data_IF_575753636187
#
_entry.id   IF_575753636187
#
_cell.length_a   1.000
_cell.length_b   1.000
_cell.length_c   1.000
_cell.angle_alpha   90.00
_cell.angle_beta   90.00
_cell.angle_gamma   90.00
#
_symmetry.space_group_name_H-M   'P 1'
#
loop_
_entity.id
_entity.type
_entity.pdbx_description
1 polymer ?
#
# COMPACT_ATOMS: atom_id res chain seq x y z
N UNK A 1 12.81 82.82 15.52
CA UNK A 1 11.65 82.58 15.14
C UNK A 1 11.20 81.90 13.32
N UNK A 2 10.21 80.57 13.95
CA UNK A 2 9.71 80.08 13.16
C UNK A 2 9.37 78.84 13.51
N UNK A 3 7.85 78.72 13.79
CA UNK A 3 7.70 77.69 14.26
C UNK A 3 7.25 76.57 13.17
N UNK A 4 7.27 75.25 13.13
CA UNK A 4 7.42 74.51 11.96
C UNK A 4 6.49 73.13 12.85
N UNK A 5 4.92 73.04 12.43
CA UNK A 5 3.74 72.40 12.79
C UNK A 5 4.03 70.68 12.17
N UNK A 6 4.02 70.04 13.23
CA UNK A 6 4.14 68.70 12.47
C UNK A 6 2.58 68.42 12.64
N UNK A 7 2.29 67.78 11.53
CA UNK A 7 0.76 67.27 11.25
C UNK A 7 1.10 65.27 11.58
N UNK A 8 0.80 64.97 12.49
CA UNK A 8 0.15 63.81 12.56
C UNK A 8 -0.65 63.18 11.71
N UNK A 9 -0.37 62.30 10.69
CA UNK A 9 -1.76 61.15 9.88
C UNK A 9 -1.52 60.04 10.98
N UNK A 10 -2.51 60.00 11.89
CA UNK A 10 -3.34 58.95 11.90
C UNK A 10 -3.49 57.58 10.88
N UNK A 11 -3.12 56.92 10.08
CA UNK A 11 -3.30 55.70 9.28
C UNK A 11 -4.10 54.12 10.46
N UNK A 12 -5.28 54.82 10.13
CA UNK A 12 -5.86 53.02 10.60
C UNK A 12 -6.06 51.60 9.90
N UNK A 13 -4.80 50.78 10.10
CA UNK A 13 -4.72 49.84 9.38
C UNK A 13 -5.71 48.94 9.97
N UNK A 14 -6.97 48.39 9.52
CA UNK A 14 -7.63 47.07 9.69
C UNK A 14 -6.65 45.99 9.12
N UNK A 15 -6.18 45.22 10.65
CA UNK A 15 -5.31 44.03 10.48
C UNK A 15 -6.70 43.01 10.35
N UNK A 16 -6.44 42.20 8.78
CA UNK A 16 -7.03 41.24 8.65
C UNK A 16 -6.34 40.10 8.97
N UNK A 17 -6.28 39.67 10.72
CA UNK A 17 -5.81 38.82 11.58
C UNK A 17 -7.01 37.63 11.75
N UNK A 18 -7.14 36.38 11.12
CA UNK A 18 -7.69 35.16 11.82
C UNK A 18 -7.71 34.35 11.08
N UNK A 19 -6.55 33.96 10.11
CA UNK A 19 -6.38 32.66 10.05
C UNK A 19 -5.00 31.91 10.72
N UNK A 20 -4.00 32.47 10.77
CA UNK A 20 -2.66 32.27 11.06
C UNK A 20 -2.28 31.48 12.61
N UNK A 21 -2.97 32.54 13.00
CA UNK A 21 -3.13 31.78 14.75
C UNK A 21 -3.75 30.31 15.44
N UNK A 22 -4.77 30.08 14.55
CA UNK A 22 -5.56 28.75 14.52
C UNK A 22 -4.65 27.78 14.09
N UNK A 23 -3.56 27.99 12.82
CA UNK A 23 -2.92 26.86 12.23
C UNK A 23 -1.99 27.02 12.75
N UNK A 24 -1.10 27.98 13.45
CA UNK A 24 -0.39 27.51 14.75
C UNK A 24 -0.47 26.87 16.18
N UNK A 25 -1.74 27.51 16.62
CA UNK A 25 -2.15 27.04 17.60
C UNK A 25 -2.47 25.49 17.81
N UNK A 26 -2.43 24.73 16.38
CA UNK A 26 -2.81 23.46 16.19
C UNK A 26 -1.65 22.66 15.94
N UNK A 27 -0.36 23.38 15.72
CA UNK A 27 0.97 22.46 15.45
C UNK A 27 1.41 22.38 16.67
N UNK A 28 1.14 23.50 17.94
CA UNK A 28 1.60 23.39 19.65
C UNK A 28 0.72 22.34 20.12
N UNK A 29 -0.48 21.69 19.50
CA UNK A 29 -0.79 20.98 20.43
C UNK A 29 -0.55 19.13 20.56
N UNK A 30 0.12 18.53 21.43
CA UNK A 30 -0.75 17.55 21.66
C UNK A 30 -1.35 16.80 21.32
N UNK A 31 -1.74 16.25 20.35
CA UNK A 31 -3.10 15.57 20.04
C UNK A 31 -3.03 13.89 20.22
N UNK A 32 -3.83 13.56 20.77
CA UNK A 32 -3.91 11.71 20.88
C UNK A 32 -3.51 11.37 19.13
N UNK A 33 -2.71 10.06 19.48
CA UNK A 33 -2.47 8.87 17.98
C UNK A 33 -3.54 7.89 17.76
N UNK A 34 -3.27 7.81 16.94
CA UNK A 34 -4.18 6.47 16.28
C UNK A 34 -3.84 5.73 17.41
N UNK A 35 -4.42 4.55 17.35
CA UNK A 35 -3.30 2.99 18.22
C UNK A 35 -3.73 2.41 16.87
N UNK A 36 -2.93 1.18 16.63
CA UNK A 36 -3.39 -0.10 16.27
C UNK A 36 -3.01 -1.06 16.66
N UNK A 37 -3.71 -2.18 16.10
CA UNK A 37 -3.61 -3.51 17.00
C UNK A 37 -2.67 -4.54 16.55
N UNK A 38 -1.70 -4.04 15.79
CA UNK A 38 -0.37 -4.58 15.10
C UNK A 38 0.53 -3.69 14.03
N UNK A 39 1.08 -4.64 13.58
CA UNK A 39 2.20 -3.86 12.56
C UNK A 39 1.28 -4.26 11.00
N UNK A 40 1.13 -3.21 9.94
CA UNK A 40 1.27 -3.83 8.82
C UNK A 40 2.29 -4.26 8.23
N UNK A 41 2.06 -5.30 7.41
CA UNK A 41 2.87 -5.97 6.52
C UNK A 41 3.40 -5.39 5.76
N UNK A 42 4.68 -4.92 5.15
CA UNK A 42 5.02 -4.42 4.29
C UNK A 42 6.17 -4.98 3.69
N UNK A 43 6.05 -6.09 2.29
CA UNK A 43 6.80 -6.89 1.25
C UNK A 43 7.98 -6.40 0.64
N UNK A 44 9.16 -6.56 0.88
CA UNK A 44 10.19 -6.21 -0.25
C UNK A 44 10.07 -7.61 -1.19
N UNK A 45 9.66 -7.46 -2.48
CA UNK A 45 9.97 -8.49 -3.31
C UNK A 45 10.67 -8.24 -4.40
N UNK A 46 11.88 -9.38 -4.24
CA UNK A 46 13.39 -9.15 -5.19
C UNK A 46 13.94 -8.63 -3.69
N UNK A 47 14.12 -9.02 -2.79
CA UNK A 47 14.94 -8.20 -1.99
C UNK A 47 16.21 -8.31 -1.47
N UNK A 48 16.74 -8.57 -0.55
CA UNK A 48 18.56 -8.76 -0.66
C UNK A 48 19.00 -9.81 -1.44
N UNK A 49 19.87 -9.65 -2.32
CA UNK A 49 20.30 -11.08 -2.82
C UNK A 49 20.67 -12.34 -1.97
N UNK A 50 21.25 -13.70 -1.92
CA UNK A 50 21.93 -14.20 -1.40
C UNK A 50 23.14 -14.11 -1.13
N UNK A 51 24.27 -13.53 -2.30
CA UNK A 51 25.66 -13.14 -1.63
C UNK A 51 25.65 -11.87 -1.01
N UNK A 52 24.79 -10.51 -1.22
CA UNK A 52 24.45 -9.55 0.18
C UNK A 52 23.74 -10.01 1.16
N UNK A 53 23.71 -11.31 1.33
CA UNK A 53 22.82 -11.39 2.95
C UNK A 53 23.76 -11.22 3.80
N UNK A 54 23.70 -9.95 4.58
CA UNK A 54 24.51 -9.60 5.78
C UNK A 54 23.46 -8.91 6.32
N UNK A 55 23.98 -8.42 8.08
CA UNK A 55 23.36 -8.17 8.94
C UNK A 55 22.75 -6.42 8.79
N UNK A 56 23.85 -5.62 7.93
CA UNK A 56 23.98 -4.40 7.55
C UNK A 56 23.07 -4.16 6.60
N UNK A 57 22.63 -5.07 5.73
CA UNK A 57 21.84 -4.98 4.46
C UNK A 57 20.37 -5.38 5.23
N UNK A 58 20.11 -5.88 5.84
CA UNK A 58 19.14 -6.00 6.57
C UNK A 58 18.79 -5.22 7.53
N UNK A 59 19.78 -4.40 8.35
CA UNK A 59 19.15 -3.05 8.71
C UNK A 59 19.35 -1.98 7.99
N UNK A 60 19.63 -1.79 7.28
CA UNK A 60 19.27 -0.81 6.27
C UNK A 60 17.70 -0.85 5.00
N UNK A 61 17.18 -2.36 5.33
CA UNK A 61 15.76 -2.76 4.84
C UNK A 61 15.23 -2.27 5.72
N UNK A 62 15.11 -2.60 7.12
CA UNK A 62 14.60 -2.31 8.38
C UNK A 62 14.11 -0.70 8.74
N UNK A 63 15.54 -0.05 8.20
CA UNK A 63 15.09 1.53 8.66
C UNK A 63 13.89 2.19 7.76
N UNK A 64 14.04 1.53 6.17
CA UNK A 64 12.76 2.20 5.31
C UNK A 64 11.45 1.62 6.10
N UNK A 65 11.28 1.01 6.83
CA UNK A 65 9.91 0.54 7.43
C UNK A 65 9.73 -0.48 6.90
N UNK A 66 10.30 -1.60 5.88
CA UNK A 66 9.92 -2.81 5.42
C UNK A 66 9.63 -4.02 6.53
N UNK A 67 8.51 -4.83 6.67
CA UNK A 67 8.71 -5.94 7.78
C UNK A 67 9.06 -7.58 7.16
N UNK A 68 8.57 -7.33 5.89
CA UNK A 68 8.84 -8.43 5.09
C UNK A 68 9.74 -9.07 4.61
N UNK A 69 10.41 -10.09 3.90
CA UNK A 69 11.23 -9.99 2.41
C UNK A 69 11.08 -10.96 1.76
N UNK A 70 11.26 -10.82 0.51
CA UNK A 70 10.92 -12.24 -0.40
C UNK A 70 12.17 -12.10 -1.67
N UNK A 71 12.88 -13.24 -1.59
CA UNK A 71 13.92 -13.85 -2.66
C UNK A 71 14.18 -15.18 -2.92
N UNK A 72 14.28 -15.46 -3.80
CA UNK A 72 14.67 -17.24 -4.35
C UNK A 72 16.27 -17.38 -3.57
N UNK A 73 16.59 -18.26 -2.77
CA UNK A 73 17.66 -18.65 -2.24
C UNK A 73 18.20 -19.81 -2.94
N UNK A 74 19.59 -19.96 -3.00
CA UNK A 74 20.26 -21.25 -3.99
C UNK A 74 19.76 -22.60 -3.20
N UNK A 75 19.42 -22.54 -1.95
CA UNK A 75 19.77 -23.44 -1.13
C UNK A 75 19.08 -23.35 0.21
N UNK A 76 18.67 -24.67 0.65
CA UNK A 76 18.27 -24.43 2.05
C UNK A 76 18.86 -24.32 3.17
N UNK A 77 20.51 -24.03 2.94
CA UNK A 77 21.05 -23.83 3.64
C UNK A 77 21.62 -21.94 3.36
N UNK A 78 21.83 -21.42 2.51
CA UNK A 78 21.53 -20.23 2.24
C UNK A 78 20.14 -19.22 2.70
N UNK A 79 19.05 -19.61 2.95
CA UNK A 79 18.06 -19.67 3.28
C UNK A 79 17.72 -19.52 4.91
N UNK A 80 18.85 -20.76 5.55
CA UNK A 80 18.68 -20.53 6.77
C UNK A 80 19.45 -19.09 7.30
N UNK A 81 20.56 -19.28 6.74
CA UNK A 81 21.73 -17.75 7.20
C UNK A 81 20.60 -16.45 6.72
N UNK A 82 19.85 -16.45 5.94
CA UNK A 82 18.94 -15.58 5.58
C UNK A 82 18.14 -15.69 6.82
N UNK A 83 17.38 -16.46 7.50
CA UNK A 83 16.58 -16.29 8.36
C UNK A 83 17.21 -15.45 9.60
N UNK A 84 18.59 -16.26 9.92
CA UNK A 84 19.37 -15.91 11.19
C UNK A 84 19.68 -14.53 11.13
N UNK A 85 19.89 -13.92 9.95
CA UNK A 85 20.43 -12.55 9.55
C UNK A 85 19.26 -11.86 9.71
N UNK A 86 17.74 -12.08 9.68
CA UNK A 86 16.83 -11.24 9.36
C UNK A 86 15.73 -11.28 10.66
N UNK A 87 15.92 -12.19 11.30
CA UNK A 87 15.60 -12.57 13.07
C UNK A 87 16.38 -11.77 13.66
N UNK A 88 17.58 -11.01 13.50
CA UNK A 88 18.42 -10.41 14.27
C UNK A 88 17.96 -8.83 14.49
N UNK A 89 16.98 -8.42 13.17
CA UNK A 89 17.15 -7.25 13.07
C UNK A 89 15.48 -6.84 13.04
N UNK A 90 14.38 -8.08 13.59
CA UNK A 90 13.15 -8.17 13.67
C UNK A 90 12.40 -7.94 11.85
N UNK A 91 12.82 -8.49 10.96
CA UNK A 91 12.71 -8.91 9.84
C UNK A 91 11.99 -9.97 9.56
N UNK A 92 10.76 -10.32 9.13
CA UNK A 92 10.27 -11.92 8.42
C UNK A 92 10.79 -12.43 7.28
N UNK A 93 11.06 -13.54 6.54
CA UNK A 93 11.00 -13.64 5.33
C UNK A 93 10.14 -15.21 4.88
N UNK A 94 9.50 -14.96 3.79
CA UNK A 94 8.85 -15.66 2.75
C UNK A 94 10.05 -16.98 2.57
N UNK A 95 9.77 -18.25 2.92
CA UNK A 95 10.55 -19.28 2.64
C UNK A 95 10.91 -19.54 0.61
N UNK A 96 11.50 -19.47 0.24
CA UNK A 96 12.05 -20.06 -0.96
C UNK A 96 13.03 -20.08 -1.17
N UNK A 97 13.44 -21.66 -1.64
CA UNK A 97 14.52 -22.58 -1.64
C UNK A 97 13.66 -23.34 -2.95
N UNK A 98 14.89 -24.50 -3.63
CA UNK A 98 14.40 -25.38 -4.45
C UNK A 98 13.84 -26.85 -3.60
N UNK A 99 14.48 -27.30 -2.57
CA UNK A 99 13.62 -27.83 -1.98
C UNK A 99 12.52 -27.44 -1.10
N UNK A 100 12.00 -26.40 -0.82
CA UNK A 100 10.98 -26.34 -0.38
C UNK A 100 9.64 -27.02 -1.72
N UNK A 101 9.95 -26.75 -3.34
CA UNK A 101 9.50 -27.75 -4.19
C UNK A 101 9.51 -29.44 -3.97
N UNK A 102 10.98 -29.73 -4.11
CA UNK A 102 10.96 -31.11 -3.71
C UNK A 102 10.84 -31.59 -2.79
N UNK A 103 10.84 -31.35 -1.67
CA UNK A 103 11.11 -31.84 -0.28
C UNK A 103 10.34 -31.00 1.21
N UNK A 104 9.33 -30.38 0.64
CA UNK A 104 8.26 -29.83 1.09
C UNK A 104 8.20 -29.98 2.85
N UNK A 105 8.25 -30.91 2.77
CA UNK A 105 7.67 -31.46 4.32
C UNK A 105 9.15 -31.37 5.00
N UNK A 106 10.07 -32.17 4.70
CA UNK A 106 11.20 -31.87 5.62
C UNK A 106 11.69 -30.28 5.12
N UNK A 107 11.41 -29.75 4.38
CA UNK A 107 11.78 -27.78 4.54
C UNK A 107 10.96 -27.31 4.58
N UNK A 108 9.73 -27.93 4.95
CA UNK A 108 8.65 -26.86 6.61
C UNK A 108 9.27 -27.23 7.91
N UNK A 109 9.59 -28.56 7.58
CA UNK A 109 9.76 -28.69 9.47
C UNK A 109 11.06 -28.61 9.66
N UNK A 110 11.84 -27.74 9.04
CA UNK A 110 13.43 -27.44 9.42
C UNK A 110 13.06 -25.67 9.36
N UNK A 111 12.38 -24.97 9.35
CA UNK A 111 11.97 -24.03 9.20
C UNK A 111 10.65 -23.50 9.71
N UNK A 112 10.19 -23.69 9.89
CA UNK A 112 8.71 -23.82 10.55
C UNK A 112 8.45 -22.81 12.33
N UNK A 113 9.78 -23.50 12.66
CA UNK A 113 10.16 -23.10 14.26
C UNK A 113 11.16 -22.00 14.45
N UNK A 114 11.47 -21.70 13.23
CA UNK A 114 12.63 -20.35 12.92
C UNK A 114 11.62 -19.51 13.26
N UNK A 115 11.85 -18.06 14.08
CA UNK A 115 11.32 -16.71 14.56
C UNK A 115 11.50 -15.71 13.16
N UNK A 116 12.19 -15.86 12.42
CA UNK A 116 11.55 -15.05 10.73
C UNK A 116 11.04 -15.98 10.16
N UNK A 117 10.46 -17.01 10.20
CA UNK A 117 10.08 -17.41 8.94
C UNK A 117 8.22 -16.57 9.14
N UNK A 118 7.88 -16.34 8.51
CA UNK A 118 6.56 -15.84 7.77
C UNK A 118 5.79 -16.59 7.03
N UNK A 119 6.18 -17.17 5.65
CA UNK A 119 5.65 -18.21 5.43
C UNK A 119 6.28 -18.62 3.87
N UNK A 120 5.68 -19.71 3.18
CA UNK A 120 6.34 -20.71 2.14
C UNK A 120 5.68 -20.16 0.45
N UNK A 121 6.68 -19.82 0.05
CA UNK A 121 6.19 -19.55 -1.69
C UNK A 121 6.58 -20.82 -2.60
N UNK A 122 5.15 -20.15 -2.64
CA UNK A 122 4.85 -21.32 -4.37
C UNK A 122 5.25 -21.36 -5.28
N UNK A 123 4.42 -19.99 -6.43
CA UNK A 123 4.73 -19.82 -7.49
C UNK A 123 4.40 -18.06 -8.25
N UNK A 124 4.88 -17.93 -8.56
CA UNK A 124 4.67 -16.30 -9.18
C UNK A 124 4.07 -16.23 -10.56
N UNK A 125 2.70 -15.70 -10.62
CA UNK A 125 1.72 -15.44 -11.89
C UNK A 125 1.28 -16.94 -12.38
N UNK A 126 0.77 -17.57 -11.83
CA UNK A 126 0.25 -19.11 -12.48
C UNK A 126 -0.59 -18.48 -13.10
N UNK A 127 -0.97 -19.57 -14.36
CA UNK A 127 -2.56 -19.59 -14.98
C UNK A 127 -3.05 -20.79 -14.14
N UNK A 128 -4.12 -21.03 -14.42
CA UNK A 128 -5.09 -21.52 -13.34
C UNK A 128 -4.99 -23.15 -14.32
N UNK A 129 -4.14 -23.91 -15.04
CA UNK A 129 -3.97 -24.96 -15.63
C UNK A 129 -3.39 -25.43 -14.27
N UNK A 130 -2.38 -24.58 -13.96
CA UNK A 130 -1.42 -25.06 -12.38
C UNK A 130 -1.94 -25.30 -10.90
N UNK A 131 -3.44 -24.77 -10.95
CA UNK A 131 -4.04 -24.30 -9.60
C UNK A 131 -4.22 -25.87 -8.99
N UNK A 132 -4.66 -26.49 -9.58
CA UNK A 132 -4.64 -28.20 -8.78
C UNK A 132 -3.14 -28.69 -8.58
N UNK A 133 -2.49 -28.44 -9.08
CA UNK A 133 -1.06 -29.02 -8.41
C UNK A 133 -0.59 -27.88 -7.44
N UNK A 134 -0.67 -26.62 -7.65
CA UNK A 134 -0.19 -25.66 -6.46
C UNK A 134 -1.33 -26.23 -5.78
N UNK A 135 -2.18 -26.48 -5.53
CA UNK A 135 -3.76 -26.81 -3.98
C UNK A 135 -3.11 -27.81 -3.50
N UNK A 136 -2.34 -28.88 -4.50
CA UNK A 136 -1.60 -30.39 -3.79
C UNK A 136 -0.82 -29.78 -2.71
N UNK A 137 0.21 -28.81 -3.39
CA UNK A 137 1.06 -28.44 -3.02
C UNK A 137 1.47 -27.96 -1.62
N UNK A 138 0.48 -26.45 -1.77
CA UNK A 138 0.13 -25.64 -0.92
C UNK A 138 -0.61 -26.90 0.89
N UNK A 139 -1.56 -27.78 0.04
CA UNK A 139 -1.67 -29.15 1.23
C UNK A 139 -0.51 -29.96 2.17
N UNK A 140 -0.07 -30.06 0.96
CA UNK A 140 1.05 -30.78 2.03
C UNK A 140 2.39 -29.92 2.90
N UNK A 141 2.54 -28.79 2.63
CA UNK A 141 2.83 -27.76 3.50
C UNK A 141 2.30 -27.37 4.44
N UNK A 142 0.93 -27.12 4.69
CA UNK A 142 -0.28 -26.71 6.02
C UNK A 142 -0.30 -27.84 6.20
N UNK A 143 -0.43 -29.27 5.91
CA UNK A 143 -0.69 -30.24 6.38
C UNK A 143 0.95 -30.63 7.48
N UNK A 144 1.85 -29.99 7.33
CA UNK A 144 3.03 -29.86 8.51
C UNK A 144 3.19 -28.71 9.22
N UNK A 145 2.71 -27.33 8.91
CA UNK A 145 2.88 -26.33 9.30
C UNK A 145 1.16 -25.31 8.89
N UNK A 146 0.53 -25.26 9.46
CA UNK A 146 -0.75 -24.17 9.54
C UNK A 146 -0.81 -23.16 10.26
N UNK A 147 0.39 -23.22 11.07
CA UNK A 147 0.68 -21.30 11.38
C UNK A 147 1.31 -20.27 10.46
N UNK A 148 1.83 -20.82 9.62
CA UNK A 148 2.44 -19.56 9.10
C UNK A 148 1.55 -19.97 7.09
N UNK A 149 1.35 -18.52 6.73
CA UNK A 149 1.01 -18.88 5.45
C UNK A 149 1.30 -19.69 4.25
N UNK A 150 1.12 -20.06 3.27
CA UNK A 150 1.61 -20.45 2.31
C UNK A 150 1.51 -18.91 0.92
N UNK A 151 2.14 -18.88 -0.25
CA UNK A 151 1.98 -17.44 -0.60
C UNK A 151 2.30 -17.49 -1.82
N UNK A 152 1.63 -17.11 -2.61
CA UNK A 152 1.22 -16.75 -4.32
C UNK A 152 0.99 -15.87 -4.70
N UNK A 153 1.91 -15.12 -5.92
CA UNK A 153 1.20 -13.56 -6.92
C UNK A 153 0.19 -13.86 -7.63
N UNK A 154 -0.86 -13.41 -8.03
CA UNK A 154 -1.74 -14.02 -9.24
C UNK A 154 -1.19 -12.61 -10.43
N UNK A 155 -1.39 -12.79 -11.50
CA UNK A 155 -1.68 -11.87 -12.58
C UNK A 155 -2.73 -11.00 -12.50
N UNK A 156 -2.34 -9.55 -12.99
CA UNK A 156 -3.41 -8.24 -13.31
C UNK A 156 -4.55 -8.27 -14.49
N UNK A 157 -5.37 -7.93 -14.14
CA UNK A 157 -6.02 -7.72 -15.38
C UNK A 157 -5.92 -7.45 -16.58
N UNK A 158 -4.60 -6.92 -16.99
CA UNK A 158 -4.29 -6.12 -18.18
C UNK A 158 -3.41 -7.64 -18.82
N UNK A 159 -3.18 -9.27 -18.12
CA UNK A 159 -2.93 -10.49 -18.63
C UNK A 159 -4.20 -10.91 -19.55
N UNK A 160 -3.62 -11.61 -20.66
CA UNK A 160 -4.90 -11.93 -21.63
C UNK A 160 -5.58 -12.98 -21.10
N UNK A 161 -7.28 -13.01 -21.50
CA UNK A 161 -7.24 -14.25 -20.87
C UNK A 161 -6.89 -15.45 -21.73
N UNK A 162 -6.32 -15.64 -22.57
CA UNK A 162 -5.39 -16.71 -22.68
C UNK A 162 -4.35 -16.97 -21.91
N UNK A 163 -3.40 -16.37 -21.62
CA UNK A 163 -2.54 -16.41 -20.43
C UNK A 163 -2.83 -16.33 -19.02
N UNK A 164 -3.85 -16.67 -18.75
CA UNK A 164 -4.94 -16.62 -17.31
C UNK A 164 -5.61 -18.29 -17.67
N UNK A 165 -5.62 -18.36 -19.09
CA UNK A 165 -6.31 -19.83 -18.81
C UNK A 165 -7.98 -19.87 -18.19
N UNK A 166 -8.48 -18.49 -18.34
CA UNK A 166 -10.13 -18.12 -17.53
C UNK A 166 -10.93 -17.33 -18.43
N UNK A 167 -11.71 -18.00 -18.28
CA UNK A 167 -12.91 -17.35 -18.73
C UNK A 167 -13.27 -15.57 -19.09
N UNK A 168 -12.88 -14.97 -17.60
CA UNK A 168 -12.56 -13.78 -16.98
C UNK A 168 -11.51 -13.74 -15.66
N UNK A 169 -11.37 -12.22 -16.08
CA UNK A 169 -10.07 -12.49 -14.81
C UNK A 169 -11.05 -12.36 -13.38
N UNK A 170 -12.27 -11.80 -13.42
CA UNK A 170 -12.57 -12.63 -11.64
C UNK A 170 -13.10 -14.23 -11.55
N UNK A 171 -13.36 -14.84 -13.04
CA UNK A 171 -13.01 -15.83 -12.52
C UNK A 171 -12.12 -16.68 -12.62
N UNK A 172 -10.52 -16.22 -12.97
CA UNK A 172 -9.13 -16.74 -12.62
C UNK A 172 -9.12 -16.29 -11.21
N UNK A 173 -9.54 -15.10 -10.70
CA UNK A 173 -9.27 -14.72 -9.34
C UNK A 173 -10.21 -16.05 -8.47
N UNK A 174 -11.35 -15.85 -8.50
CA UNK A 174 -12.29 -17.35 -7.60
C UNK A 174 -11.80 -18.51 -7.99
N UNK A 175 -11.59 -18.91 -9.47
CA UNK A 175 -10.91 -20.73 -9.19
C UNK A 175 -9.72 -20.38 -8.38
N UNK A 176 -9.15 -19.25 -8.46
CA UNK A 176 -7.48 -19.62 -7.46
C UNK A 176 -8.23 -19.79 -5.92
N UNK A 177 -9.02 -18.85 -5.38
CA UNK A 177 -9.26 -19.33 -3.89
C UNK A 177 -10.00 -20.63 -3.72
N UNK A 178 -10.60 -20.61 -4.88
CA UNK A 178 -11.17 -22.03 -4.55
C UNK A 178 -10.29 -23.71 -5.09
N UNK A 179 -9.25 -23.49 -5.33
CA UNK A 179 -8.33 -24.54 -6.47
C UNK A 179 -7.34 -25.10 -5.39
N UNK A 180 -6.89 -23.32 -5.08
CA UNK A 180 -5.44 -23.47 -4.04
C UNK A 180 -5.75 -23.29 -2.83
N UNK A 181 -6.71 -22.85 -2.26
CA UNK A 181 -7.00 -22.80 -1.16
C UNK A 181 -5.96 -22.30 0.33
N UNK A 182 -5.44 -21.06 -0.32
CA UNK A 182 -4.80 -20.05 0.64
C UNK A 182 -5.46 -19.36 1.43
N UNK A 183 -4.50 -19.00 2.47
CA UNK A 183 -5.12 -18.11 3.69
C UNK A 183 -5.08 -16.83 2.92
N UNK A 184 -4.60 -15.99 2.58
CA UNK A 184 -4.69 -14.38 1.63
C UNK A 184 -4.37 -14.63 0.15
N UNK A 185 -4.68 -13.97 -0.57
CA UNK A 185 -4.57 -13.27 -1.84
C UNK A 185 -3.77 -12.64 -2.09
N UNK A 186 -3.04 -12.32 -3.41
CA UNK A 186 -2.08 -11.28 -4.26
C UNK A 186 -2.02 -11.32 -4.89
N UNK A 187 -1.96 -9.95 -5.59
CA UNK A 187 -1.60 -9.69 -6.89
C UNK A 187 -0.81 -8.50 -7.47
N UNK A 188 0.16 -8.38 -8.40
CA UNK A 188 0.70 -7.13 -8.58
C UNK A 188 0.17 -6.74 -9.95
N UNK A 189 -0.31 -5.18 -9.98
CA UNK A 189 -0.90 -4.46 -10.75
C UNK A 189 -0.08 -3.15 -10.93
N UNK A 190 0.77 -3.05 -12.07
CA UNK A 190 1.48 -1.45 -11.85
C UNK A 190 0.91 -0.72 -12.91
N UNK A 191 0.25 0.18 -12.23
CA UNK A 191 -1.19 1.51 -13.24
C UNK A 191 -0.16 2.63 -13.81
N UNK A 192 1.61 3.10 -13.35
CA UNK A 192 1.41 4.26 -14.03
C UNK A 192 2.36 3.96 -15.33
N UNK A 193 1.86 3.99 -16.11
CA UNK A 193 3.16 4.06 -17.47
C UNK A 193 3.48 5.21 -18.73
N UNK A 194 4.19 5.78 -17.81
CA UNK A 194 4.93 6.91 -18.71
C UNK A 194 3.74 8.11 -17.81
N UNK A 195 3.45 8.88 -18.38
CA UNK A 195 2.14 10.16 -17.40
C UNK A 195 0.57 9.53 -17.25
N UNK A 196 0.40 8.39 -17.41
CA UNK A 196 -1.13 7.70 -17.36
C UNK A 196 -1.43 6.77 -16.58
N UNK A 197 -1.92 6.98 -16.08
CA UNK A 197 -2.85 5.58 -15.05
C UNK A 197 -3.17 4.77 -15.86
N UNK A 198 -3.03 3.19 -16.01
CA UNK A 198 -3.77 2.70 -16.99
C UNK A 198 -5.29 2.28 -16.54
N UNK A 199 -6.22 2.01 -17.47
CA UNK A 199 -7.81 2.72 -16.77
C UNK A 199 -8.51 1.10 -16.21
N UNK A 200 -7.87 -0.24 -16.15
CA UNK A 200 -8.10 -1.37 -15.54
C UNK A 200 -7.87 -1.12 -14.17
N UNK A 201 -6.97 -0.34 -13.64
CA UNK A 201 -6.43 -0.73 -12.58
C UNK A 201 -7.14 -0.55 -11.08
N UNK A 202 -8.76 0.03 -11.38
CA UNK A 202 -9.13 0.12 -10.29
C UNK A 202 -10.08 -0.88 -10.48
N UNK A 203 -10.76 -1.53 -11.84
CA UNK A 203 -11.56 -2.61 -11.94
C UNK A 203 -10.56 -3.72 -11.38
N UNK A 204 -9.28 -3.71 -11.62
CA UNK A 204 -8.38 -4.94 -10.96
C UNK A 204 -9.00 -5.28 -9.26
N UNK A 205 -8.40 -3.74 -8.63
CA UNK A 205 -8.88 -3.42 -7.34
C UNK A 205 -10.26 -4.08 -6.73
N UNK A 206 -11.27 -3.57 -7.16
CA UNK A 206 -12.60 -3.63 -7.61
C UNK A 206 -12.89 -5.72 -7.29
N UNK A 207 -12.00 -6.02 -8.58
CA UNK A 207 -12.45 -7.78 -8.59
C UNK A 207 -11.66 -8.09 -7.33
N UNK A 208 -10.88 -7.75 -7.38
CA UNK A 208 -9.81 -8.52 -6.16
C UNK A 208 -10.32 -8.16 -4.48
N UNK A 209 -10.90 -7.12 -4.15
CA UNK A 209 -11.69 -6.50 -3.01
C UNK A 209 -12.75 -7.64 -2.86
N UNK A 210 -13.61 -7.41 -4.12
CA UNK A 210 -14.86 -8.25 -4.19
C UNK A 210 -14.53 -9.90 -3.45
N UNK A 211 -13.59 -10.35 -4.63
CA UNK A 211 -13.20 -11.95 -4.26
C UNK A 211 -12.78 -12.09 -2.62
N UNK A 212 -11.89 -11.39 -2.10
CA UNK A 212 -10.93 -11.57 -1.19
C UNK A 212 -12.05 -11.26 0.35
N UNK A 213 -13.57 -10.46 0.24
CA UNK A 213 -14.18 -10.16 0.92
C UNK A 213 -15.09 -11.51 0.81
N UNK A 214 -15.29 -12.42 -0.12
CA UNK A 214 -16.24 -13.14 -0.29
C UNK A 214 -15.76 -14.12 0.12
N UNK A 215 -14.51 -14.50 0.13
CA UNK A 215 -13.46 -15.45 0.52
C UNK A 215 -13.68 -15.40 2.03
N UNK A 216 -13.90 -14.41 2.86
CA UNK A 216 -13.59 -14.18 3.98
C UNK A 216 -11.83 -14.12 3.98
N UNK A 217 -10.84 -13.76 3.28
CA UNK A 217 -9.69 -13.66 3.60
C UNK A 217 -9.29 -12.30 3.17
N UNK A 218 -7.82 -11.84 3.68
CA UNK A 218 -6.90 -10.69 3.22
C UNK A 218 -6.25 -10.62 2.04
N UNK A 219 -6.44 -9.50 1.36
CA UNK A 219 -5.34 -9.40 0.36
C UNK A 219 -4.45 -9.08 0.84
N UNK A 220 -3.55 -9.09 -0.20
CA UNK A 220 -1.74 -8.40 -0.01
C UNK A 220 -1.98 -7.29 -1.78
N UNK A 221 -1.09 -6.40 -2.28
CA UNK A 221 -0.96 -5.49 -3.01
C UNK A 221 0.44 -4.82 -3.55
N UNK A 222 0.38 -4.92 -4.39
CA UNK A 222 1.44 -4.42 -5.19
C UNK A 222 1.81 -2.58 -5.45
N UNK A 223 2.87 -1.94 -5.06
CA UNK A 223 3.27 -0.69 -5.71
C UNK A 223 4.44 -0.84 -6.36
N UNK A 224 5.02 -0.14 -7.57
CA UNK A 224 5.98 -0.43 -8.05
C UNK A 224 7.00 0.28 -7.48
N UNK A 225 8.29 0.04 -7.45
CA UNK A 225 9.57 0.58 -7.05
C UNK A 225 11.03 0.52 -7.51
N UNK A 226 11.02 0.29 -8.58
CA UNK A 226 11.64 -0.62 -9.20
C UNK A 226 11.23 -0.03 -10.85
N UNK A 227 12.07 0.64 -12.12
CA UNK A 227 11.77 1.24 -13.26
C UNK A 227 12.29 0.37 -14.29
N UNK A 228 11.47 -0.16 -14.60
CA UNK A 228 11.83 -0.53 -16.06
C UNK A 228 10.67 -0.58 -17.42
N UNK A 229 11.06 -0.41 -18.75
CA UNK A 229 10.12 -0.44 -19.48
C UNK A 229 8.43 -1.03 -19.56
N UNK A 230 7.77 -0.19 -19.83
CA UNK A 230 7.51 0.68 -20.19
C UNK A 230 7.29 1.77 -18.54
N UNK A 231 7.64 1.62 -17.53
CA UNK A 231 7.07 2.17 -16.16
C UNK A 231 8.23 3.19 -15.59
N UNK A 232 8.33 4.19 -15.52
CA UNK A 232 9.29 5.21 -15.61
C UNK A 232 9.59 5.31 -13.65
N UNK A 233 10.58 6.00 -13.83
CA UNK A 233 11.45 5.89 -11.88
C UNK A 233 10.14 6.40 -11.20
N UNK A 234 9.77 5.41 -9.83
CA UNK A 234 8.59 5.71 -9.16
C UNK A 234 8.85 7.05 -8.80
N UNK A 235 8.24 8.30 -8.88
CA UNK A 235 7.91 9.32 -7.92
C UNK A 235 7.25 8.97 -6.28
N UNK A 236 6.68 9.82 -5.76
CA UNK A 236 6.34 9.47 -4.35
C UNK A 236 4.80 10.19 -4.46
N UNK A 237 4.10 10.66 -5.54
CA UNK A 237 3.53 10.88 -5.94
C UNK A 237 2.34 9.27 -6.62
N UNK A 238 3.29 9.05 -7.63
CA UNK A 238 2.66 7.40 -7.65
C UNK A 238 2.79 6.60 -7.13
N UNK A 239 3.92 6.39 -6.09
CA UNK A 239 4.01 5.44 -5.10
C UNK A 239 2.34 6.00 -4.11
N UNK A 240 2.58 7.10 -3.78
CA UNK A 240 1.05 6.56 -2.98
C UNK A 240 -0.16 6.62 -3.51
N UNK A 241 -0.29 6.88 -4.72
CA UNK A 241 -1.73 7.03 -5.06
C UNK A 241 -2.01 5.50 -5.15
N UNK A 242 -0.85 4.23 -5.52
CA UNK A 242 -0.62 2.98 -5.81
C UNK A 242 -1.39 2.18 -3.89
N UNK A 243 -0.39 2.40 -3.19
CA UNK A 243 -0.35 2.31 -1.86
C UNK A 243 -1.72 2.68 -0.96
N UNK A 244 -1.84 4.51 -1.27
CA UNK A 244 -3.29 4.61 -0.41
C UNK A 244 -4.48 3.63 -1.07
N UNK A 245 -4.31 3.86 -2.54
CA UNK A 245 -5.60 2.95 -3.49
C UNK A 245 -5.72 1.47 -2.70
N UNK A 246 -4.75 0.94 -2.75
CA UNK A 246 -4.60 -0.22 -2.29
C UNK A 246 -5.36 -0.41 -0.68
N UNK A 247 -4.83 0.24 0.26
CA UNK A 247 -5.25 0.45 1.09
C UNK A 247 -7.15 0.77 1.23
N UNK A 248 -7.33 1.41 0.84
CA UNK A 248 -8.57 2.02 0.36
C UNK A 248 -9.71 0.81 -0.12
N UNK A 249 -9.16 0.12 -0.72
CA UNK A 249 -9.65 -0.76 -1.31
C UNK A 249 -9.74 -2.22 -0.24
N UNK A 250 -9.09 -1.91 0.92
CA UNK A 250 -9.30 -3.03 1.95
C UNK A 250 -7.84 -4.35 1.97
N UNK A 251 -6.66 -3.71 1.45
CA UNK A 251 -5.14 -4.48 1.24
C UNK A 251 -4.77 -4.76 2.77
N UNK A 252 -4.64 -5.69 3.36
CA UNK A 252 -3.97 -5.88 4.41
C UNK A 252 -2.59 -6.08 4.93
N UNK A 253 -2.04 -6.03 3.34
CA UNK A 253 -0.49 -6.16 3.36
C UNK A 253 -0.28 -5.63 1.92
N UNK A 254 0.76 -4.66 2.00
CA UNK A 254 1.67 -3.81 1.07
C UNK A 254 2.96 -4.37 0.55
N UNK A 255 3.34 -4.49 -0.85
CA UNK A 255 4.00 -4.88 -1.48
C UNK A 255 5.40 -4.21 -2.62
N UNK A 256 6.47 -3.92 -2.20
CA UNK A 256 7.17 -3.33 -3.76
C UNK A 256 7.64 -4.20 -4.50
N UNK A 257 7.63 -4.12 -5.22
CA UNK A 257 8.56 -4.77 -6.90
C UNK A 257 9.57 -3.60 -7.02
N UNK A 258 10.44 -3.45 -7.00
CA UNK A 258 11.22 -3.76 -5.67
C UNK A 258 11.88 -3.69 -5.07
N UNK A 259 12.56 -4.08 -3.90
CA UNK A 259 13.47 -3.65 -3.24
C UNK A 259 14.87 -3.20 -3.28
N UNK A 260 15.82 -4.68 -4.06
CA UNK A 260 16.67 -4.29 -5.12
C UNK A 260 16.86 -4.37 -6.37
N UNK A 261 17.27 -4.04 -7.03
CA UNK A 261 16.77 -3.98 -8.40
C UNK A 261 17.40 -5.00 -8.90
N UNK A 262 16.62 -5.52 -9.94
CA UNK A 262 17.12 -7.22 -10.24
C UNK A 262 18.11 -6.68 -11.64
N UNK A 263 18.92 -7.92 -11.39
CA UNK A 263 20.36 -7.97 -12.05
C UNK A 263 19.97 -8.06 -13.84
N UNK A 264 21.00 -8.34 -15.01
CA UNK A 264 20.47 -8.19 -16.29
C UNK A 264 19.17 -9.17 -16.57
N UNK A 265 18.61 -8.59 -17.19
CA UNK A 265 17.32 -9.65 -18.25
C UNK A 265 17.06 -9.58 -19.42
N UNK A 266 16.92 -10.72 -20.47
CA UNK A 266 17.10 -10.03 -21.88
C UNK A 266 15.92 -9.58 -22.06
N UNK A 267 14.55 -9.26 -21.11
CA UNK A 267 13.38 -8.88 -21.63
C UNK A 267 13.40 -7.64 -20.97
N UNK A 268 13.99 -6.98 -19.52
CA UNK A 268 13.61 -6.09 -18.77
C UNK A 268 14.87 -5.16 -18.60
N UNK A 269 14.85 -4.10 -18.77
CA UNK A 269 15.95 -3.26 -18.38
C UNK A 269 15.98 -2.29 -16.90
N UNK A 270 15.54 -3.62 -15.98
CA UNK A 270 15.49 -2.92 -14.60
C UNK A 270 16.92 -1.70 -14.41
N UNK A 271 16.08 -0.81 -13.45
CA UNK A 271 17.11 0.27 -12.91
C UNK A 271 16.48 0.90 -12.02
N UNK A 272 16.97 1.50 -11.15
CA UNK A 272 16.14 2.75 -10.04
C UNK A 272 15.70 2.37 -9.19
N UNK A 273 16.06 0.72 -8.52
CA UNK A 273 15.04 0.51 -7.28
C UNK A 273 15.62 1.09 -6.14
N UNK A 274 14.97 1.13 -4.93
CA UNK A 274 15.27 1.36 -3.69
C UNK A 274 17.21 1.14 -3.59
N UNK A 275 17.73 0.09 -3.77
CA UNK A 275 18.86 -0.56 -3.96
C UNK A 275 19.17 -0.36 -5.40
N UNK A 276 20.17 -0.04 -5.66
CA UNK A 276 20.66 -0.38 -7.11
C UNK A 276 21.66 -1.67 -6.96
N UNK A 277 21.51 -1.69 -8.54
CA UNK A 277 22.59 -2.80 -8.84
C UNK A 277 24.28 -2.95 -8.15
N UNK A 278 24.32 -1.94 -7.87
CA UNK A 278 25.92 -1.49 -7.43
C UNK A 278 25.70 -1.37 -5.69
N UNK A 279 24.63 -1.63 -5.33
CA UNK A 279 24.04 -2.27 -3.82
C UNK A 279 24.01 -0.37 -2.60
N UNK A 280 23.94 0.53 -4.17
CA UNK A 280 23.86 1.32 -3.53
C UNK A 280 22.43 2.08 -3.56
N UNK A 281 21.93 3.01 -2.19
CA UNK A 281 20.71 3.52 -1.97
C UNK A 281 20.49 4.54 -3.03
N UNK A 282 19.26 4.59 -4.05
CA UNK A 282 18.50 5.81 -4.98
C UNK A 282 17.69 6.22 -3.70
N UNK A 283 17.59 7.37 -4.59
CA UNK A 283 16.28 8.62 -4.51
C UNK A 283 15.15 7.57 -3.92
N UNK A 284 15.09 6.77 -4.91
CA UNK A 284 13.79 5.53 -4.79
C UNK A 284 13.70 5.02 -3.14
N UNK A 285 14.85 5.15 -2.56
CA UNK A 285 14.74 4.39 -1.22
C UNK A 285 14.31 5.27 0.24
N UNK A 286 14.44 6.96 0.10
CA UNK A 286 14.01 8.20 0.65
C UNK A 286 12.51 7.87 0.07
N UNK A 287 12.01 7.72 -0.78
CA UNK A 287 10.86 7.72 -1.61
C UNK A 287 10.63 6.72 -0.41
N UNK A 288 10.56 5.45 -0.49
CA UNK A 288 9.91 4.14 0.24
C UNK A 288 9.83 4.47 1.31
N UNK A 289 11.05 5.20 2.51
CA UNK A 289 11.07 5.43 3.53
C UNK A 289 9.98 6.11 4.24
N UNK A 290 10.06 7.22 3.55
CA UNK A 290 8.86 8.23 3.92
C UNK A 290 7.85 7.68 3.79
N UNK A 291 6.86 7.17 2.64
CA UNK A 291 5.54 6.44 2.20
C UNK A 291 5.56 5.86 3.71
N UNK A 292 6.36 4.78 3.85
CA UNK A 292 5.92 3.84 4.70
C UNK A 292 5.94 4.60 6.19
N UNK A 293 6.77 5.45 6.43
CA UNK A 293 6.33 6.13 7.76
C UNK A 293 5.05 6.77 7.62
N UNK A 294 4.69 7.23 7.27
CA UNK A 294 3.14 7.52 6.91
C UNK A 294 2.30 6.02 6.77
N UNK A 295 2.48 5.11 6.31
CA UNK A 295 1.80 3.66 6.32
C UNK A 295 1.91 3.46 7.47
N UNK A 296 2.85 3.58 8.69
CA UNK A 296 2.71 3.30 9.38
C UNK A 296 2.31 3.81 10.73
N UNK A 297 2.26 5.02 10.85
CA UNK A 297 1.37 5.97 11.55
C UNK A 297 -0.36 6.08 11.50
N UNK A 298 -0.72 5.68 9.80
CA UNK A 298 -1.99 5.35 9.77
C UNK A 298 -2.71 3.84 9.77
N UNK A 299 -1.52 2.48 9.89
CA UNK A 299 -1.86 1.52 10.68
C UNK A 299 -3.04 1.43 11.28
N UNK A 300 -3.85 2.11 12.16
CA UNK A 300 -4.70 1.79 13.00
C UNK A 300 -6.04 2.42 11.75
N UNK A 301 -5.91 3.36 10.92
CA UNK A 301 -6.83 2.99 10.11
C UNK A 301 -7.36 1.77 9.21
N UNK A 302 -6.14 1.26 8.77
CA UNK A 302 -6.29 0.32 7.76
C UNK A 302 -5.92 -1.44 7.64
N UNK A 303 -5.29 -1.41 8.79
CA UNK A 303 -5.37 -3.29 9.41
C UNK A 303 -6.31 -3.21 10.30
N UNK A 304 -7.07 -4.38 9.82
CA UNK A 304 -8.01 -5.23 10.71
C UNK A 304 -9.20 -4.42 10.00
N UNK A 305 -9.29 -3.56 9.13
CA UNK A 305 -10.45 -2.54 8.68
C UNK A 305 -10.96 -3.59 8.14
N UNK A 306 -12.86 -3.56 8.05
CA UNK A 306 -13.54 -4.08 7.22
C UNK A 306 -14.14 -2.72 5.87
N UNK A 307 -14.44 -3.10 5.13
CA UNK A 307 -14.70 -2.33 3.71
C UNK A 307 -15.89 -2.04 4.05
N UNK A 308 -17.02 -1.29 4.22
CA UNK A 308 -17.82 -0.89 4.16
C UNK A 308 -18.24 -0.38 2.36
N UNK A 309 -17.62 0.30 1.72
CA UNK A 309 -18.10 0.81 0.55
C UNK A 309 -17.11 1.88 0.35
N UNK A 310 -16.47 1.08 -1.41
CA UNK A 310 -15.65 2.18 -2.07
C UNK A 310 -16.17 2.68 -3.78
N UNK A 311 -16.18 3.84 -3.77
CA UNK A 311 -16.74 5.00 -4.98
C UNK A 311 -15.91 5.66 -5.70
N UNK A 312 -15.87 6.17 -6.39
CA UNK A 312 -15.57 7.09 -7.02
C UNK A 312 -16.05 8.60 -7.23
N UNK A 313 -15.50 9.41 -7.39
CA UNK A 313 -15.73 10.99 -7.72
C UNK A 313 -14.87 11.43 -8.79
N UNK A 314 -15.54 12.06 -9.53
CA UNK A 314 -14.43 12.78 -10.98
C UNK A 314 -14.95 13.09 -12.33
N UNK A 315 -14.65 13.90 -13.02
CA UNK A 315 -15.31 13.88 -15.03
C UNK A 315 -15.59 12.62 -15.51
N UNK A 316 -14.56 11.64 -15.19
CA UNK A 316 -14.76 10.19 -15.34
C UNK A 316 -14.82 8.81 -14.52
N UNK A 317 -15.43 8.43 -14.40
CA UNK A 317 -15.27 7.44 -13.51
C UNK A 317 -15.03 6.22 -13.87
N UNK A 318 -13.76 5.67 -12.98
CA UNK A 318 -12.82 4.44 -13.87
C UNK A 318 -13.93 3.01 -13.90
N UNK A 319 -13.58 2.39 -15.32
CA UNK A 319 -14.07 1.31 -15.66
C UNK A 319 -14.24 0.21 -14.64
N UNK A 320 -15.49 -0.51 -14.36
CA UNK A 320 -15.55 -1.22 -13.69
C UNK A 320 -15.77 -1.36 -12.53
N UNK A 321 -16.10 0.25 -11.46
CA UNK A 321 -16.59 0.59 -10.49
C UNK A 321 -17.51 1.46 -10.72
N UNK A 322 -17.88 1.79 -9.07
CA UNK A 322 -19.38 2.24 -9.30
C UNK A 322 -18.97 4.13 -8.49
N UNK A 323 -20.00 4.82 -8.97
CA UNK A 323 -19.91 6.87 -8.52
C UNK A 323 -20.48 6.35 -6.96
N UNK A 324 -19.68 7.55 -6.90
CA UNK A 324 -20.39 8.24 -5.42
C UNK A 324 -21.88 8.65 -5.83
N UNK A 325 -23.19 7.88 -5.63
CA UNK A 325 -24.33 8.44 -6.04
C UNK A 325 -25.14 8.93 -4.14
N UNK A 326 -24.53 8.23 -3.34
CA UNK A 326 -24.91 8.14 -2.26
C UNK A 326 -23.42 8.97 -1.22
N UNK A 327 -23.97 10.28 -0.36
CA UNK A 327 -22.99 10.38 0.18
C UNK A 327 -23.23 9.60 2.03
N UNK A 328 -21.84 9.07 2.77
CA UNK A 328 -21.66 8.47 3.85
C UNK A 328 -23.10 9.36 4.80
N UNK A 329 -23.69 9.04 5.81
CA UNK A 329 -24.43 9.89 6.83
C UNK A 329 -23.69 10.92 7.28
N UNK A 330 -22.52 10.92 7.89
CA UNK A 330 -22.08 11.94 8.32
C UNK A 330 -21.45 12.82 7.21
N UNK A 331 -21.32 12.75 6.22
CA UNK A 331 -21.23 13.74 4.87
C UNK A 331 -22.10 14.57 4.90
N UNK A 332 -22.10 15.61 4.74
CA UNK A 332 -23.00 16.58 4.48
C UNK A 332 -22.80 17.13 2.96
N UNK A 333 -21.25 17.29 2.85
CA UNK A 333 -20.82 17.70 1.03
C UNK A 333 -19.75 16.71 1.19
N UNK A 334 -19.37 16.46 -0.31
CA UNK A 334 -17.92 15.95 -0.70
C UNK A 334 -18.12 16.28 -2.06
N UNK A 335 -17.10 17.28 -2.57
CA UNK A 335 -17.43 17.85 -4.24
C UNK A 335 -15.83 17.41 -4.46
N UNK A 336 -15.41 17.33 -5.48
CA UNK A 336 -13.73 16.82 -6.04
C UNK A 336 -13.74 17.46 -7.30
N UNK A 337 -12.69 18.26 -8.03
CA UNK A 337 -12.35 18.80 -9.00
C UNK A 337 -11.40 17.43 -10.04
N UNK A 338 -11.74 17.70 -11.47
CA UNK A 338 -10.53 17.05 -12.38
C UNK A 338 -11.31 15.30 -12.31
N UNK A 339 -9.58 14.52 -12.29
CA UNK A 339 -9.89 13.34 -12.13
C UNK A 339 -10.69 12.45 -10.77
N UNK A 340 -10.65 13.32 -9.61
CA UNK A 340 -11.49 12.99 -8.63
C UNK A 340 -10.74 11.87 -7.40
N UNK A 341 -11.48 11.73 -7.19
CA UNK A 341 -11.04 10.50 -5.84
C UNK A 341 -11.40 9.18 -6.07
N UNK A 342 -11.12 8.22 -5.43
CA UNK A 342 -11.14 6.86 -4.68
C UNK A 342 -12.09 7.60 -2.79
N UNK A 343 -13.51 7.23 -2.92
CA UNK A 343 -13.81 7.81 -1.64
C UNK A 343 -14.15 6.15 -1.04
N UNK A 344 -13.82 5.64 0.18
CA UNK A 344 -13.72 4.63 1.16
C UNK A 344 -14.16 5.07 2.48
N UNK A 345 -15.22 3.99 2.49
CA UNK A 345 -15.62 3.96 4.16
C UNK A 345 -14.90 2.36 4.54
N UNK A 346 -14.58 3.19 5.82
CA UNK A 346 -14.04 1.65 6.30
C UNK A 346 -14.54 1.11 7.95
N UNK A 347 -14.20 0.54 8.68
CA UNK A 347 -14.68 0.22 9.70
C UNK A 347 -13.39 -0.77 10.30
N UNK A 348 -12.87 -0.21 11.26
CA UNK A 348 -11.91 -0.85 12.18
C UNK A 348 -12.29 -0.73 13.50
N UNK A 349 -12.61 -1.68 14.18
CA UNK A 349 -13.57 -1.77 15.58
C UNK A 349 -14.49 -0.73 15.83
N UNK A 350 -14.75 -0.04 16.34
CA UNK A 350 -15.73 0.70 16.87
C UNK A 350 -16.06 2.54 15.80
N UNK A 351 -14.26 2.37 15.28
CA UNK A 351 -14.52 3.71 14.64
C UNK A 351 -14.65 3.33 13.21
N UNK A 352 -15.54 4.42 12.61
CA UNK A 352 -15.84 5.02 10.77
C UNK A 352 -14.97 5.33 10.37
N UNK A 353 -13.89 5.20 9.40
CA UNK A 353 -13.24 6.23 8.73
C UNK A 353 -13.58 6.69 7.17
N UNK A 354 -13.52 7.75 7.25
CA UNK A 354 -14.01 8.16 5.70
C UNK A 354 -12.19 8.03 4.75
N UNK A 355 -11.87 7.65 3.73
CA UNK A 355 -10.98 7.72 3.14
C UNK A 355 -10.80 8.27 1.93
N UNK A 356 -10.53 9.23 1.62
CA UNK A 356 -10.47 10.30 0.36
C UNK A 356 -8.98 10.30 -0.26
N UNK A 357 -8.34 9.01 -1.33
CA UNK A 357 -7.60 9.25 -2.10
C UNK A 357 -7.44 10.00 -3.53
N UNK A 358 -6.86 11.28 -3.86
CA UNK A 358 -6.38 11.69 -4.87
C UNK A 358 -6.24 10.96 -6.47
N UNK A 359 -7.12 10.46 -7.39
CA UNK A 359 -6.65 9.72 -8.44
C UNK A 359 -5.47 10.24 -9.40
N UNK A 360 -5.34 11.04 -9.54
CA UNK A 360 -4.23 11.95 -9.95
C UNK A 360 -3.04 12.11 -9.54
N UNK A 361 -1.95 11.13 -10.00
CA UNK A 361 -0.93 11.35 -9.87
C UNK A 361 0.26 12.63 -10.28
N UNK A 362 -0.37 13.32 -11.02
CA UNK A 362 0.00 14.53 -11.97
C UNK A 362 -0.12 15.74 -11.21
N UNK A 363 -1.73 16.01 -10.91
CA UNK A 363 -2.17 17.06 -10.27
C UNK A 363 -2.85 17.00 -8.95
N UNK A 364 -3.08 18.22 -8.53
CA UNK A 364 -3.61 18.70 -7.11
C UNK A 364 -5.28 18.21 -7.62
N UNK A 365 -5.84 17.82 -6.36
CA UNK A 365 -7.68 17.87 -6.11
C UNK A 365 -8.01 18.96 -5.63
N UNK A 366 -9.05 20.15 -5.77
CA UNK A 366 -9.61 20.43 -4.59
C UNK A 366 -10.77 19.36 -4.14
N UNK A 367 -11.00 19.27 -2.92
CA UNK A 367 -11.85 19.00 -2.23
C UNK A 367 -12.38 19.74 -1.22
N UNK A 368 -14.06 19.95 -1.68
CA UNK A 368 -14.86 20.32 -0.93
C UNK A 368 -16.00 19.36 -0.35
N UNK A 369 -15.55 19.60 1.22
CA UNK A 369 -16.02 18.18 2.10
C UNK A 369 -17.01 19.22 3.13
N UNK A 370 -17.87 18.91 3.56
CA UNK A 370 -18.49 19.37 5.10
C UNK A 370 -18.80 17.99 5.91
N UNK A 371 -18.69 18.14 6.89
CA UNK A 371 -18.61 16.58 7.87
C UNK A 371 -19.91 17.36 8.92
N UNK A 372 -20.53 16.21 9.93
CA UNK A 372 -20.64 16.57 11.19
C UNK A 372 -19.20 17.39 12.06
N UNK A 373 -20.60 18.25 12.92
CA UNK A 373 -18.92 19.05 13.89
C UNK A 373 -18.14 18.19 14.67
N UNK A 374 -18.90 16.73 15.01
CA UNK A 374 -17.69 15.34 15.70
C UNK A 374 -16.70 14.86 15.17
N UNK A 375 -16.70 14.90 13.65
CA UNK A 375 -15.81 14.40 12.94
C UNK A 375 -14.55 14.74 12.96
N UNK A 376 -13.66 14.06 13.21
CA UNK A 376 -12.08 14.32 13.34
C UNK A 376 -11.27 13.76 12.30
N UNK A 377 -10.33 14.76 11.94
CA UNK A 377 -9.66 14.58 10.85
C UNK A 377 -8.45 13.65 11.41
N UNK A 378 -7.35 12.26 10.55
CA UNK A 378 -6.13 11.72 10.89
C UNK A 378 -5.32 12.31 9.84
N UNK A 379 -4.39 12.78 10.50
CA UNK A 379 -3.45 13.08 10.11
C UNK A 379 -2.20 12.16 9.62
N UNK A 380 -1.59 12.21 8.69
CA UNK A 380 0.02 11.46 8.01
C UNK A 380 1.03 10.94 9.12
N UNK A 381 0.88 11.61 10.26
CA UNK A 381 1.85 11.26 11.76
C UNK A 381 0.78 10.37 12.64
N UNK A 382 -0.65 10.16 12.15
CA UNK A 382 -1.35 9.88 13.28
C UNK A 382 -2.25 10.48 14.01
N UNK A 383 -2.19 11.80 14.26
CA UNK A 383 -2.63 12.60 14.88
C UNK A 383 -4.14 12.26 14.56
N UNK A 384 -5.08 12.71 16.27
CA UNK A 384 -6.40 12.80 15.69
C UNK A 384 -6.67 14.23 16.10
N UNK A 385 -7.30 14.80 15.05
CA UNK A 385 -7.45 17.04 15.32
C UNK A 385 -8.95 17.07 15.15
N UNK A 386 -9.58 17.58 15.48
CA UNK A 386 -11.20 18.03 15.22
C UNK A 386 -10.92 18.41 13.79
N UNK A 387 -12.28 17.97 12.71
CA UNK A 387 -11.62 18.80 11.50
C UNK A 387 -12.11 19.82 11.29
N UNK A 388 -12.77 20.33 12.48
CA UNK A 388 -13.18 22.07 12.18
C UNK A 388 -12.42 23.31 12.59
N UNK A 389 -10.81 22.56 12.68
CA UNK A 389 -9.78 23.00 12.17
C UNK A 389 -8.87 23.28 11.22
N UNK A 390 -9.44 22.82 10.15
CA UNK A 390 -9.25 22.69 8.19
C UNK A 390 -10.53 23.33 7.80
N UNK A 391 -10.45 23.93 6.95
CA UNK A 391 -11.20 24.67 5.53
C UNK A 391 -11.81 23.31 5.13
N UNK A 392 -12.98 23.87 4.97
CA UNK A 392 -14.12 22.59 4.54
C UNK A 392 -13.62 22.36 2.33
N UNK A 393 -13.19 23.33 2.04
CA UNK A 393 -12.18 23.94 0.79
C UNK A 393 -10.74 23.53 1.15
N UNK A 394 -9.78 22.57 0.53
CA UNK A 394 -8.59 21.74 0.75
C UNK A 394 -8.14 21.36 -0.62
N UNK A 395 -6.91 21.75 -1.06
CA UNK A 395 -5.99 20.88 -1.99
C UNK A 395 -5.30 19.70 -2.08
N UNK A 396 -5.64 18.29 -2.29
CA UNK A 396 -5.12 17.47 -2.09
C UNK A 396 -4.01 17.25 -3.21
N UNK A 397 -2.55 17.28 -2.41
CA UNK A 397 -1.69 16.63 -3.16
C UNK A 397 -2.01 15.25 -4.41
N UNK A 398 -1.22 15.42 -5.27
CA UNK A 398 -0.97 14.31 -6.25
C UNK A 398 -0.73 13.07 -5.24
N UNK A 399 -1.68 12.28 -5.91
CA UNK A 399 -1.61 10.63 -5.33
C UNK A 399 -2.07 10.50 -3.76
N UNK A 400 -2.07 11.34 -3.36
CA UNK A 400 -2.26 11.76 -1.52
C UNK A 400 -3.57 11.14 -0.85
N UNK A 401 -3.48 10.92 0.01
CA UNK A 401 -4.79 10.69 0.58
C UNK A 401 -5.31 11.87 2.14
N UNK A 402 -6.24 12.10 2.14
CA UNK A 402 -7.21 12.68 3.33
C UNK A 402 -8.14 11.77 4.02
N UNK A 403 -8.22 11.98 5.51
CA UNK A 403 -8.93 10.44 6.76
C UNK A 403 -9.67 11.42 7.58
N UNK A 404 -10.69 10.92 7.96
CA UNK A 404 -11.78 11.85 8.67
C UNK A 404 -11.93 10.41 8.85
N UNK A 405 -12.21 10.30 10.80
CA UNK A 405 -12.68 9.57 11.53
C UNK A 405 -14.14 10.42 11.92
N UNK A 406 -15.12 9.13 11.50
CA UNK A 406 -16.61 9.81 11.70
C UNK A 406 -17.03 9.12 12.96
N UNK A 407 -18.15 9.38 13.51
CA UNK A 407 -19.05 9.21 14.79
C UNK A 407 -20.11 8.68 14.05
#
# INVERSE_FOLDING_TARGET
MKKIFLLSLLAAGLAGCCNSGQKQAAEQAVWPKLQATGEMPILAWHSIPSDCTTLERFREMKETGITHSFTSYPDADAMQRALDTAQAVGVKLIVSCPELEKEPEATVKRFMNHPATAGYFLRDEPNTESFAELGQWAKRIRATDDAHFCYLNLLPTYASLEALKADSYRDYVHRFDQEVLLQLLSFDHYPVVGRTLRPDYYENLEIFSDEARLAGKPFWAFSLATAHDPYPIPDLAQMRLQMFSNLAYGAQGLQYFTYWTPGKNPNWNFHHGPIGLDGKRTDVYDKVTELNREIKALTGVFLGAKVLSVRHTGDTIPQGTTPLAELPASVKKLQTTGTGAVVSELQNGDNRFLVIVNRDFNDRMQLDIELDPSAKRILKDGSIVPASLYSSTLMVEPGDVVIYMLQ
#
